data_IF_021405718167
#
_entry.id   IF_021405718167
#
_cell.length_a   1.000
_cell.length_b   1.000
_cell.length_c   1.000
_cell.angle_alpha   90.00
_cell.angle_beta   90.00
_cell.angle_gamma   90.00
#
_symmetry.space_group_name_H-M   'P 1'
#
loop_
_entity.id
_entity.type
_entity.pdbx_description
1 polymer ?
#
# COMPACT_ATOMS: atom_id res chain seq x y z
N UNK A 1 23.97 -23.15 58.79
CA UNK A 1 24.98 -23.79 57.89
C UNK A 1 24.81 -24.67 57.92
N UNK A 2 25.03 -25.72 56.48
CA UNK A 2 24.96 -26.90 56.20
C UNK A 2 24.02 -27.54 56.51
N UNK A 3 23.36 -27.92 55.13
CA UNK A 3 23.07 -29.21 54.05
C UNK A 3 23.00 -30.75 54.95
N UNK A 4 21.96 -31.28 53.99
CA UNK A 4 22.21 -32.62 53.49
C UNK A 4 20.68 -33.21 53.24
N UNK A 5 19.97 -33.17 51.93
CA UNK A 5 19.96 -34.68 51.41
C UNK A 5 19.03 -35.26 51.62
N UNK A 6 18.12 -35.81 50.91
CA UNK A 6 17.44 -36.86 50.25
C UNK A 6 16.72 -36.96 49.09
N UNK A 7 17.31 -37.88 47.75
CA UNK A 7 16.70 -38.08 46.54
C UNK A 7 15.39 -38.49 46.33
N UNK A 8 14.49 -38.29 45.46
CA UNK A 8 13.16 -39.35 44.94
C UNK A 8 13.39 -38.82 43.34
N UNK A 9 13.21 -40.38 42.57
CA UNK A 9 12.87 -39.93 41.34
C UNK A 9 11.36 -40.41 40.64
N UNK A 10 11.33 -39.62 39.39
CA UNK A 10 9.66 -39.44 38.57
C UNK A 10 8.98 -40.87 39.08
N UNK A 11 7.47 -40.61 38.38
CA UNK A 11 6.86 -41.42 37.93
C UNK A 11 6.57 -40.80 36.49
N UNK A 12 7.07 -41.86 35.34
CA UNK A 12 6.43 -41.84 34.07
C UNK A 12 4.66 -41.51 33.88
N UNK A 13 3.94 -40.62 33.13
CA UNK A 13 2.89 -41.15 32.75
C UNK A 13 2.70 -40.23 31.22
N UNK A 14 2.16 -41.54 30.39
CA UNK A 14 2.07 -41.51 28.88
C UNK A 14 0.88 -40.90 27.96
N UNK A 15 1.39 -40.50 26.97
CA UNK A 15 0.60 -39.60 26.07
C UNK A 15 -0.18 -40.77 25.31
N UNK A 16 -2.38 -40.10 25.40
CA UNK A 16 -2.75 -41.33 24.71
C UNK A 16 -2.42 -41.20 23.29
N UNK A 17 -2.92 -42.32 22.49
CA UNK A 17 -2.93 -42.73 20.92
C UNK A 17 -3.65 -42.24 20.35
N UNK A 18 -2.92 -41.07 19.44
CA UNK A 18 -3.78 -40.67 18.45
C UNK A 18 -4.25 -41.68 17.09
N UNK A 19 -5.63 -42.28 17.69
CA UNK A 19 -6.21 -43.08 16.32
C UNK A 19 -6.16 -42.17 14.76
N UNK A 20 -5.33 -43.34 14.12
CA UNK A 20 -5.18 -42.56 12.46
C UNK A 20 -6.86 -42.43 11.78
N UNK A 21 -7.45 -41.38 11.52
CA UNK A 21 -8.67 -41.07 10.94
C UNK A 21 -8.08 -41.28 9.91
N UNK A 22 -8.78 -42.02 8.73
CA UNK A 22 -8.54 -42.15 7.42
C UNK A 22 -9.28 -40.85 6.51
N UNK A 23 -8.48 -40.10 5.85
CA UNK A 23 -8.92 -39.07 4.70
C UNK A 23 -9.50 -40.25 3.47
N UNK A 24 -10.92 -39.60 2.76
CA UNK A 24 -11.13 -40.59 1.85
C UNK A 24 -10.74 -40.37 0.67
N UNK A 25 -9.89 -40.72 -0.58
CA UNK A 25 -9.51 -40.52 -1.72
C UNK A 25 -10.24 -39.74 -2.43
N UNK A 26 -9.96 -38.70 -3.25
CA UNK A 26 -10.48 -37.67 -4.39
C UNK A 26 -10.82 -38.74 -5.43
N UNK A 27 -11.95 -38.45 -5.75
CA UNK A 27 -12.61 -39.13 -7.38
C UNK A 27 -11.59 -39.03 -8.41
N UNK A 28 -11.39 -39.50 -9.34
CA UNK A 28 -11.00 -38.92 -10.49
C UNK A 28 -11.64 -38.07 -11.20
N UNK A 29 -11.46 -36.88 -11.69
CA UNK A 29 -12.20 -36.39 -12.49
C UNK A 29 -11.74 -36.34 -14.04
N UNK A 30 -12.78 -37.07 -14.61
CA UNK A 30 -12.38 -36.98 -16.09
C UNK A 30 -12.74 -35.81 -16.87
N UNK A 31 -11.87 -35.25 -17.46
CA UNK A 31 -11.91 -33.83 -18.71
C UNK A 31 -12.23 -34.40 -20.24
N UNK A 32 -13.77 -34.55 -20.32
CA UNK A 32 -14.25 -34.45 -21.69
C UNK A 32 -14.42 -33.25 -22.33
N UNK A 33 -13.58 -32.73 -23.67
CA UNK A 33 -13.57 -31.74 -24.11
C UNK A 33 -15.03 -31.16 -24.78
N UNK A 34 -15.55 -30.36 -24.22
CA UNK A 34 -17.18 -29.49 -24.74
C UNK A 34 -16.71 -28.64 -25.89
N UNK A 35 -16.06 -29.17 -27.38
CA UNK A 35 -16.44 -28.21 -28.38
C UNK A 35 -17.69 -28.44 -28.57
N UNK A 36 -18.02 -26.62 -28.63
CA UNK A 36 -19.06 -25.89 -29.21
C UNK A 36 -18.54 -24.79 -29.95
N UNK A 37 -18.29 -25.23 -30.95
CA UNK A 37 -17.89 -23.15 -31.71
C UNK A 37 -19.46 -23.38 -32.04
N UNK A 38 -19.73 -21.89 -31.76
CA UNK A 38 -21.20 -20.81 -32.43
C UNK A 38 -20.18 -20.42 -33.16
N UNK A 39 -20.91 -20.85 -34.50
CA UNK A 39 -20.72 -19.77 -35.92
C UNK A 39 -22.01 -19.05 -35.93
N UNK A 40 -21.35 -18.04 -35.82
CA UNK A 40 -22.10 -16.37 -35.93
C UNK A 40 -21.84 -15.98 -37.41
N UNK A 41 -22.94 -16.42 -37.99
CA UNK A 41 -23.26 -15.48 -39.71
C UNK A 41 -22.62 -14.53 -40.00
N UNK A 42 -21.62 -14.78 -40.92
CA UNK A 42 -21.31 -13.53 -41.92
C UNK A 42 -22.33 -13.28 -43.13
N UNK A 43 -22.80 -12.14 -43.51
CA UNK A 43 -23.52 -12.38 -45.04
C UNK A 43 -22.50 -11.33 -45.51
N UNK A 44 -22.06 -11.96 -46.63
CA UNK A 44 -22.27 -11.71 -48.18
C UNK A 44 -21.06 -10.37 -48.83
N UNK A 45 -20.12 -10.28 -48.86
CA UNK A 45 -20.13 -9.24 -50.14
C UNK A 45 -20.73 -9.79 -51.59
N UNK A 46 -21.24 -8.77 -52.00
CA UNK A 46 -21.67 -8.76 -53.09
C UNK A 46 -20.86 -8.04 -54.20
N UNK A 47 -20.63 -8.96 -55.31
CA UNK A 47 -19.80 -8.03 -56.62
C UNK A 47 -19.97 -7.00 -56.96
N UNK A 48 -19.51 -5.98 -57.37
CA UNK A 48 -19.58 -4.86 -58.44
C UNK A 48 -18.59 -5.29 -59.86
N UNK A 49 -19.24 -4.25 -60.50
CA UNK A 49 -18.70 -4.86 -62.15
C UNK A 49 -17.37 -4.91 -62.76
N UNK A 50 -16.78 -5.16 -63.76
CA UNK A 50 -15.02 -4.85 -63.94
C UNK A 50 -15.45 -4.31 -65.32
N UNK A 51 -15.60 -3.09 -65.13
CA UNK A 51 -15.31 -1.20 -66.04
C UNK A 51 -15.02 -0.48 -64.91
N UNK A 52 -13.46 -0.39 -65.14
CA UNK A 52 -12.74 1.14 -64.70
C UNK A 52 -11.39 1.07 -64.98
N UNK A 53 -10.69 -0.14 -65.87
CA UNK A 53 -9.34 0.02 -65.50
C UNK A 53 -9.05 1.43 -66.90
N UNK A 54 -8.75 1.90 -66.50
CA UNK A 54 -7.97 3.20 -66.86
C UNK A 54 -7.83 4.44 -66.43
N UNK A 55 -6.81 4.34 -65.00
CA UNK A 55 -6.15 5.47 -64.71
C UNK A 55 -4.72 4.83 -63.67
N UNK A 56 -4.31 4.45 -64.68
CA UNK A 56 -2.79 4.17 -64.03
C UNK A 56 -1.84 4.68 -64.61
N UNK A 57 -1.52 5.65 -63.73
CA UNK A 57 -0.50 6.73 -63.20
C UNK A 57 -0.68 8.07 -62.99
N UNK A 58 -0.66 8.06 -61.56
CA UNK A 58 0.10 9.06 -60.36
C UNK A 58 0.20 8.25 -59.07
N UNK A 59 1.03 7.87 -58.93
CA UNK A 59 1.79 7.69 -57.46
C UNK A 59 2.56 8.63 -56.52
N UNK A 60 2.09 9.41 -55.60
CA UNK A 60 2.76 9.93 -54.60
C UNK A 60 2.74 9.20 -53.43
N UNK A 61 4.45 9.08 -53.24
CA UNK A 61 5.07 8.30 -52.08
C UNK A 61 4.36 8.65 -50.63
N UNK A 62 3.28 8.43 -50.37
CA UNK A 62 2.83 8.80 -49.28
C UNK A 62 2.77 7.60 -48.18
N UNK A 63 4.14 8.31 -47.44
CA UNK A 63 4.48 7.72 -46.18
C UNK A 63 3.57 6.69 -45.37
N UNK A 64 3.37 5.70 -44.83
CA UNK A 64 2.53 5.01 -43.63
C UNK A 64 2.70 5.51 -42.77
N UNK A 65 2.18 6.10 -42.00
CA UNK A 65 2.53 6.45 -40.40
C UNK A 65 2.17 5.25 -40.07
N UNK A 66 3.80 4.74 -39.63
CA UNK A 66 3.90 3.85 -38.41
C UNK A 66 3.19 4.32 -36.73
N UNK A 67 2.45 4.36 -36.64
CA UNK A 67 2.38 3.93 -35.35
C UNK A 67 3.22 3.22 -34.33
N UNK A 68 3.67 4.37 -33.46
CA UNK A 68 4.87 4.11 -32.57
C UNK A 68 4.03 3.09 -31.39
N UNK A 69 3.90 1.80 -31.97
CA UNK A 69 3.23 0.81 -31.22
C UNK A 69 4.15 -0.49 -31.17
N UNK A 70 5.51 -0.10 -30.68
CA UNK A 70 6.25 -1.73 -30.84
C UNK A 70 7.53 -1.17 -30.37
N UNK A 71 8.24 0.78 -30.30
CA UNK A 71 9.22 0.96 -29.96
C UNK A 71 9.35 0.71 -28.11
N UNK A 72 8.16 1.46 -27.79
CA UNK A 72 8.10 2.04 -26.32
C UNK A 72 7.95 0.96 -25.39
N UNK A 73 7.06 0.06 -25.76
CA UNK A 73 7.65 -0.92 -24.69
C UNK A 73 8.85 -2.30 -24.62
N UNK A 74 9.54 -1.29 -25.43
CA UNK A 74 11.45 -2.08 -24.97
C UNK A 74 12.17 -1.19 -23.86
N UNK A 75 11.84 -0.17 -24.34
CA UNK A 75 12.66 0.85 -23.75
C UNK A 75 11.93 0.88 -22.20
N UNK A 76 10.83 1.27 -21.99
CA UNK A 76 9.80 1.04 -20.58
C UNK A 76 10.26 -0.04 -19.99
N UNK A 77 10.09 -1.39 -20.61
CA UNK A 77 10.76 -2.55 -19.88
C UNK A 77 12.15 -2.69 -19.49
N UNK A 78 12.75 -1.73 -20.08
CA UNK A 78 14.43 -2.00 -20.64
C UNK A 78 14.63 -0.77 -19.21
N UNK A 79 14.34 0.13 -18.83
CA UNK A 79 14.36 1.54 -17.61
C UNK A 79 13.80 0.66 -16.83
N UNK A 80 12.44 0.25 -16.57
CA UNK A 80 11.77 -0.42 -15.00
C UNK A 80 12.81 -1.79 -14.87
N UNK A 81 13.37 -2.37 -15.73
CA UNK A 81 14.20 -3.65 -15.16
C UNK A 81 16.04 -3.54 -14.99
N UNK A 82 16.48 -1.73 -15.23
CA UNK A 82 17.27 -0.94 -14.97
C UNK A 82 17.53 -0.61 -13.73
N UNK A 83 15.92 -0.12 -13.01
CA UNK A 83 16.04 0.68 -11.74
C UNK A 83 16.05 -0.59 -10.70
N UNK A 84 15.09 -1.73 -11.21
CA UNK A 84 15.26 -3.10 -10.65
C UNK A 84 16.42 -3.14 -10.23
N UNK A 85 17.46 -3.59 -11.39
CA UNK A 85 18.69 -4.14 -10.92
C UNK A 85 19.73 -2.85 -9.86
N UNK A 86 19.04 -1.96 -9.54
CA UNK A 86 19.26 -1.00 -8.69
C UNK A 86 18.61 -0.81 -7.43
N UNK A 87 17.98 -1.67 -7.16
CA UNK A 87 17.09 -1.99 -6.43
C UNK A 87 15.81 -1.05 -5.57
N UNK A 88 15.70 -0.68 -6.91
CA UNK A 88 14.41 0.46 -6.87
C UNK A 88 12.96 -0.09 -7.71
N UNK A 89 12.23 -0.61 -6.42
CA UNK A 89 10.98 -0.80 -7.15
C UNK A 89 9.81 0.40 -7.06
N UNK A 90 8.58 0.07 -7.91
CA UNK A 90 7.53 1.34 -8.14
C UNK A 90 6.13 1.02 -8.44
N UNK A 91 5.36 1.72 -7.11
CA UNK A 91 3.95 1.18 -7.13
C UNK A 91 3.30 2.41 -7.47
N UNK A 92 3.00 2.72 -8.82
CA UNK A 92 2.41 4.15 -9.00
C UNK A 92 1.01 3.94 -9.79
N UNK A 93 0.45 3.40 -9.46
CA UNK A 93 -1.16 2.42 -9.69
C UNK A 93 -2.06 2.23 -8.48
N UNK A 94 -3.22 2.37 -8.72
CA UNK A 94 -3.84 0.81 -7.60
C UNK A 94 -3.40 0.25 -7.58
N UNK A 95 -3.83 -0.49 -6.60
CA UNK A 95 -3.04 -1.44 -5.78
C UNK A 95 -4.58 -2.73 -6.05
N UNK A 96 -4.35 -3.83 -7.17
CA UNK A 96 -4.92 -5.02 -7.19
C UNK A 96 -4.07 -6.09 -6.96
N UNK A 97 -4.63 -7.39 -7.10
CA UNK A 97 -4.02 -8.49 -7.13
C UNK A 97 -3.00 -8.51 -8.03
N UNK A 98 -3.01 -8.14 -9.32
CA UNK A 98 -1.78 -8.31 -10.22
C UNK A 98 -0.80 -7.14 -10.03
N UNK A 99 -1.04 -6.03 -9.40
CA UNK A 99 0.02 -5.14 -9.25
C UNK A 99 0.57 -5.74 -7.70
N UNK A 100 0.65 -5.97 -6.81
CA UNK A 100 0.76 -6.85 -6.07
C UNK A 100 1.73 -7.84 -5.79
N UNK A 101 1.41 -8.70 -6.92
CA UNK A 101 1.97 -9.79 -7.14
C UNK A 101 3.40 -9.69 -7.82
N UNK A 102 3.26 -8.60 -8.41
CA UNK A 102 4.40 -7.78 -9.20
C UNK A 102 5.08 -7.57 -7.98
N UNK A 103 4.86 -6.58 -7.27
CA UNK A 103 5.57 -5.70 -5.91
C UNK A 103 6.31 -7.04 -5.33
N UNK A 104 5.55 -8.02 -5.03
CA UNK A 104 5.98 -9.35 -4.13
C UNK A 104 7.13 -9.80 -4.22
N UNK A 105 7.12 -10.27 -5.95
CA UNK A 105 7.95 -10.99 -6.50
C UNK A 105 9.49 -9.87 -6.62
N UNK A 106 9.25 -9.00 -7.04
CA UNK A 106 10.69 -8.11 -7.44
C UNK A 106 11.15 -8.06 -5.89
N UNK A 107 10.63 -7.68 -4.60
CA UNK A 107 10.78 -7.74 -3.21
C UNK A 107 11.40 -9.17 -2.55
N UNK A 108 11.16 -10.22 -2.94
CA UNK A 108 11.59 -11.18 -2.77
C UNK A 108 12.54 -11.72 -3.49
N UNK A 109 12.83 -11.17 -4.81
CA UNK A 109 13.61 -11.73 -5.71
C UNK A 109 15.04 -10.57 -4.84
N UNK A 110 14.77 -9.21 -4.77
CA UNK A 110 16.03 -8.19 -4.16
C UNK A 110 16.91 -9.18 -3.18
N UNK A 111 15.84 -9.24 -1.92
CA UNK A 111 16.12 -10.21 -1.13
C UNK A 111 16.56 -11.18 -1.31
N UNK A 112 16.67 -11.90 -2.00
CA UNK A 112 17.63 -13.23 -2.38
C UNK A 112 18.56 -12.96 -3.13
N UNK A 113 18.64 -11.65 -4.06
CA UNK A 113 20.17 -11.15 -4.46
C UNK A 113 20.96 -10.64 -3.42
N UNK A 114 20.82 -10.05 -2.54
CA UNK A 114 21.54 -9.42 -1.63
C UNK A 114 20.87 -8.99 -0.12
N UNK A 115 20.17 -9.74 1.01
CA UNK A 115 19.37 -9.14 2.03
C UNK A 115 20.14 -8.24 2.95
N UNK A 116 21.35 -7.82 2.46
CA UNK A 116 22.11 -6.62 3.28
C UNK A 116 21.94 -5.53 2.63
N UNK A 117 21.52 -5.35 1.63
CA UNK A 117 21.33 -4.09 0.86
C UNK A 117 19.72 -3.47 1.10
N UNK A 118 19.46 -2.19 1.47
CA UNK A 118 18.44 -1.76 1.37
C UNK A 118 17.58 -1.68 -0.12
N UNK A 119 16.10 -2.15 0.01
CA UNK A 119 15.62 -2.22 -1.20
C UNK A 119 14.54 -0.54 -1.18
N UNK A 120 14.25 0.39 -2.25
CA UNK A 120 13.35 1.35 -2.65
C UNK A 120 12.75 1.42 -2.96
N UNK A 121 11.50 1.51 -2.04
CA UNK A 121 9.84 0.98 -2.66
C UNK A 121 9.70 2.67 -3.16
N UNK A 122 9.15 3.61 -4.00
CA UNK A 122 8.67 4.45 -4.26
C UNK A 122 7.37 3.93 -4.92
N UNK A 123 6.11 5.09 -4.01
CA UNK A 123 4.48 5.24 -3.66
C UNK A 123 3.93 6.27 -4.66
N UNK A 124 3.50 5.95 -5.47
CA UNK A 124 2.28 7.08 -6.11
C UNK A 124 1.08 6.62 -6.12
N UNK A 125 -0.08 6.00 -5.01
CA UNK A 125 -1.08 5.26 -5.24
C UNK A 125 -2.18 5.78 -4.86
N UNK A 126 -3.51 6.00 -5.00
CA UNK A 126 -4.44 6.37 -3.78
C UNK A 126 -4.72 5.11 -3.28
N UNK A 127 -4.24 4.12 -3.10
CA UNK A 127 -4.80 2.89 -2.80
C UNK A 127 -5.42 1.33 -3.25
N UNK A 128 -6.20 1.07 -2.97
CA UNK A 128 -7.00 -0.27 -3.54
C UNK A 128 -7.33 -1.21 -2.92
N UNK A 129 -7.55 -2.61 -3.18
CA UNK A 129 -7.35 -3.78 -2.65
C UNK A 129 -6.98 -3.74 -1.03
N UNK A 130 -7.39 -3.98 0.08
CA UNK A 130 -7.04 -4.49 1.41
C UNK A 130 -6.53 -5.64 0.95
N UNK A 131 -6.78 -6.81 1.01
CA UNK A 131 -5.95 -7.98 0.62
C UNK A 131 -4.58 -7.94 0.02
N UNK A 132 -4.49 -7.10 -1.13
CA UNK A 132 -3.52 -7.13 -1.96
C UNK A 132 -2.71 -6.19 -1.25
N UNK A 133 -2.94 -5.49 -0.37
CA UNK A 133 -1.79 -4.44 0.40
C UNK A 133 -1.72 -5.05 1.33
N UNK A 134 -2.16 -6.07 1.89
CA UNK A 134 -1.47 -6.83 3.01
C UNK A 134 -0.87 -7.69 3.20
N UNK A 135 -1.02 -8.57 1.48
CA UNK A 135 0.03 -9.16 0.82
C UNK A 135 1.67 -8.54 1.11
N UNK A 136 1.48 -7.42 -0.01
CA UNK A 136 2.64 -6.38 0.36
C UNK A 136 3.13 -5.83 1.67
N UNK A 137 1.94 -5.29 2.20
CA UNK A 137 2.82 -5.48 3.77
C UNK A 137 3.40 -6.28 4.38
N UNK A 138 2.81 -7.61 4.33
CA UNK A 138 3.64 -8.84 5.04
C UNK A 138 5.05 -8.71 4.66
N UNK A 139 5.01 -8.71 2.77
CA UNK A 139 5.92 -8.91 2.21
C UNK A 139 7.23 -8.02 3.15
N UNK A 140 6.80 -6.62 2.93
CA UNK A 140 7.88 -5.49 3.23
C UNK A 140 8.14 -6.34 4.85
N UNK A 141 7.22 -6.64 5.61
CA UNK A 141 7.81 -6.58 7.10
C UNK A 141 8.79 -8.12 7.04
N UNK A 142 8.59 -9.14 6.36
CA UNK A 142 9.02 -10.75 6.18
C UNK A 142 10.30 -10.90 5.57
N UNK A 143 10.69 -9.72 4.22
CA UNK A 143 12.10 -9.62 4.03
C UNK A 143 13.22 -9.44 4.95
N UNK A 144 14.58 -9.61 4.91
CA UNK A 144 15.55 -9.33 5.69
C UNK A 144 16.12 -8.15 5.59
N UNK A 145 16.03 -7.60 4.19
CA UNK A 145 16.77 -6.42 3.66
C UNK A 145 15.84 -5.41 3.75
N UNK A 146 16.58 -4.17 4.64
CA UNK A 146 15.80 -3.03 4.55
C UNK A 146 15.00 -2.67 3.61
N UNK A 147 13.26 -2.11 3.90
CA UNK A 147 12.50 -1.54 3.07
C UNK A 147 12.31 0.11 3.08
N UNK A 148 13.21 1.22 1.96
CA UNK A 148 12.66 2.31 1.85
C UNK A 148 11.84 2.74 1.50
N UNK A 149 10.92 3.46 2.50
CA UNK A 149 10.01 3.25 1.54
C UNK A 149 9.78 4.91 1.05
N UNK A 150 9.15 5.49 0.35
CA UNK A 150 9.43 7.12 -0.60
C UNK A 150 8.31 7.52 -1.46
N UNK A 151 7.27 8.12 -0.36
CA UNK A 151 6.34 8.37 -1.03
C UNK A 151 6.12 9.93 -1.99
N UNK A 152 5.39 9.78 -3.85
CA UNK A 152 5.86 10.76 -4.53
C UNK A 152 4.11 11.09 -4.74
N UNK A 153 3.51 12.49 -4.92
CA UNK A 153 2.08 12.34 -6.01
C UNK A 153 1.35 12.25 -4.38
N UNK A 154 1.14 11.03 -4.60
CA UNK A 154 -0.32 10.68 -3.52
C UNK A 154 0.14 9.36 -2.74
N UNK A 155 -0.36 9.43 -1.10
CA UNK A 155 -0.04 7.72 -0.72
C UNK A 155 -1.46 8.10 -0.03
N UNK A 156 -2.82 7.40 -0.66
CA UNK A 156 -3.68 7.47 -0.27
C UNK A 156 -4.03 6.05 0.43
N UNK A 157 -5.33 5.96 1.43
CA UNK A 157 -6.40 4.95 1.76
C UNK A 157 -4.98 3.67 2.17
N UNK A 158 -5.46 2.46 1.81
CA UNK A 158 -4.37 1.11 1.83
C UNK A 158 -2.71 1.56 1.22
N UNK A 159 -3.01 2.35 0.13
CA UNK A 159 -0.88 2.50 -0.12
C UNK A 159 -0.11 3.58 1.16
N UNK A 160 -1.24 3.66 1.74
CA UNK A 160 -0.22 4.80 2.95
C UNK A 160 0.13 3.91 4.20
N UNK A 161 -0.55 2.16 3.70
CA UNK A 161 0.08 1.69 5.11
C UNK A 161 0.75 1.09 4.43
N UNK A 162 1.48 0.39 3.26
CA UNK A 162 2.29 0.26 2.88
C UNK A 162 3.56 1.45 2.81
N UNK A 163 2.83 2.68 3.02
CA UNK A 163 4.67 3.43 3.34
C UNK A 163 4.56 3.69 4.89
N UNK A 164 3.73 3.71 6.00
CA UNK A 164 4.21 3.27 6.89
C UNK A 164 4.43 1.88 7.35
N UNK A 165 4.81 1.18 6.51
CA UNK A 165 5.01 -0.34 6.78
C UNK A 165 6.92 -0.51 6.53
N UNK A 166 7.64 0.55 5.44
CA UNK A 166 8.88 0.54 5.55
C UNK A 166 9.70 0.14 7.14
N UNK A 167 10.93 0.48 6.93
CA UNK A 167 11.21 -0.11 7.64
C UNK A 167 11.72 1.46 8.66
N UNK A 168 11.79 1.53 10.26
CA UNK A 168 11.74 2.42 10.86
C UNK A 168 12.84 3.45 10.50
N UNK A 169 12.25 4.75 10.66
CA UNK A 169 13.85 5.26 10.10
C UNK A 169 14.22 5.70 8.50
N UNK A 170 13.66 5.52 7.51
CA UNK A 170 13.60 4.77 6.41
C UNK A 170 12.29 5.24 5.25
N UNK A 171 11.29 6.13 6.00
CA UNK A 171 9.89 5.93 5.47
C UNK A 171 10.46 7.50 5.29
N UNK A 172 9.42 8.13 3.62
CA UNK A 172 10.27 9.05 3.26
C UNK A 172 9.06 9.68 2.28
N UNK A 173 8.70 10.74 2.07
CA UNK A 173 8.34 11.61 1.43
C UNK A 173 8.64 13.03 0.55
N UNK A 174 8.21 13.11 -0.72
CA UNK A 174 8.17 14.56 -1.44
C UNK A 174 7.59 15.52 -0.47
N UNK A 175 8.46 16.77 -0.89
CA UNK A 175 7.83 18.11 0.13
C UNK A 175 5.98 18.33 -1.06
N UNK A 176 5.45 18.00 -2.02
CA UNK A 176 4.54 18.25 -2.69
C UNK A 176 3.38 16.80 -2.71
N UNK A 177 4.06 16.33 -1.85
CA UNK A 177 3.23 14.58 -1.52
C UNK A 177 1.91 14.71 -0.78
N UNK A 178 0.85 14.44 -1.14
CA UNK A 178 -0.13 14.07 -0.11
C UNK A 178 -0.26 12.74 0.68
N UNK A 179 -0.61 12.63 1.84
CA UNK A 179 -1.06 11.60 2.34
C UNK A 179 -2.14 11.37 3.10
N UNK A 180 -3.19 9.97 2.69
CA UNK A 180 -4.26 10.32 3.31
C UNK A 180 -4.67 8.55 4.09
N UNK A 181 -5.19 9.14 5.23
CA UNK A 181 -5.32 7.81 5.88
C UNK A 181 -6.84 7.41 6.22
N UNK A 182 -7.56 6.77 6.16
CA UNK A 182 -9.34 6.54 6.20
C UNK A 182 -9.70 5.05 6.97
N UNK A 183 -10.64 4.79 7.35
CA UNK A 183 -10.88 3.40 7.93
C UNK A 183 -11.33 2.41 6.38
N UNK A 184 -11.11 1.03 6.14
CA UNK A 184 -11.55 0.49 5.27
C UNK A 184 -12.51 0.40 4.56
N UNK A 185 -13.19 0.67 3.50
CA UNK A 185 -14.42 0.57 3.18
C UNK A 185 -14.80 -0.66 2.56
N UNK A 186 -16.48 -0.88 2.84
CA UNK A 186 -16.86 -2.35 2.20
C UNK A 186 -18.24 -2.14 1.78
N UNK A 187 -18.95 -3.12 1.55
CA UNK A 187 -20.21 -3.81 1.49
C UNK A 187 -20.82 -5.14 1.70
N UNK A 188 -22.08 -4.96 2.40
CA UNK A 188 -22.42 -6.28 2.39
C UNK A 188 -24.54 -6.38 1.82
N UNK A 189 -23.94 -7.34 1.19
CA UNK A 189 -25.56 -7.97 0.62
C UNK A 189 -26.13 -9.13 0.71
N UNK A 190 -27.06 -10.04 0.31
CA UNK A 190 -27.86 -10.86 0.60
C UNK A 190 -28.67 -11.56 1.53
N UNK A 191 -28.69 -12.40 2.17
CA UNK A 191 -29.57 -13.19 3.30
C UNK A 191 -28.78 -12.60 4.04
N UNK A 192 -29.81 -12.70 5.84
CA UNK A 192 -29.47 -11.86 6.70
C UNK A 192 -28.44 -12.47 7.44
N UNK A 193 -27.80 -13.65 7.27
CA UNK A 193 -26.86 -14.39 7.89
C UNK A 193 -25.50 -13.87 7.09
N UNK A 194 -25.52 -13.72 5.62
CA UNK A 194 -24.47 -13.20 4.54
C UNK A 194 -24.20 -11.48 5.12
N UNK A 195 -25.02 -11.11 5.57
CA UNK A 195 -24.93 -9.50 5.16
C UNK A 195 -24.19 -9.80 7.24
N UNK A 196 -24.87 -10.41 7.81
CA UNK A 196 -24.01 -10.46 9.15
C UNK A 196 -22.57 -10.62 9.22
N UNK A 197 -22.14 -12.08 8.40
CA UNK A 197 -20.91 -12.24 8.48
C UNK A 197 -19.69 -10.93 7.42
N UNK A 198 -20.46 -10.59 6.57
CA UNK A 198 -20.16 -9.42 5.69
C UNK A 198 -19.30 -8.43 6.36
N UNK A 199 -20.41 -8.22 7.16
CA UNK A 199 -19.95 -6.51 8.05
C UNK A 199 -19.72 -7.08 9.69
N UNK A 200 -19.33 -8.34 9.85
CA UNK A 200 -18.44 -9.02 10.95
C UNK A 200 -16.79 -8.77 10.64
N UNK A 201 -16.45 -9.07 9.22
CA UNK A 201 -15.49 -9.23 8.83
C UNK A 201 -15.16 -7.64 7.85
N UNK A 202 -15.61 -7.03 7.63
CA UNK A 202 -15.08 -5.19 7.45
C UNK A 202 -15.03 -4.99 8.91
N UNK A 203 -15.76 -5.07 10.19
CA UNK A 203 -15.40 -4.62 11.84
C UNK A 203 -14.11 -5.48 11.77
N UNK A 204 -13.71 -6.81 11.06
CA UNK A 204 -12.20 -7.30 11.04
C UNK A 204 -11.24 -6.82 10.75
N UNK A 205 -11.21 -6.12 9.50
CA UNK A 205 -10.66 -5.35 8.83
C UNK A 205 -10.36 -4.05 9.56
N UNK A 206 -11.33 -3.27 10.12
CA UNK A 206 -10.98 -1.73 10.36
C UNK A 206 -10.37 -2.23 11.89
N UNK A 207 -10.37 -2.98 12.60
CA UNK A 207 -9.22 -3.00 13.56
C UNK A 207 -8.13 -3.57 13.41
N UNK A 208 -7.72 -4.26 12.16
CA UNK A 208 -6.47 -5.07 11.75
C UNK A 208 -6.01 -3.55 11.54
N UNK A 209 -6.44 -3.10 10.37
CA UNK A 209 -5.54 -1.90 9.90
C UNK A 209 -5.84 -0.47 10.86
N UNK A 210 -6.38 -0.48 11.98
CA UNK A 210 -6.14 0.23 13.12
C UNK A 210 -4.74 -0.01 14.22
N UNK A 211 -4.57 -1.33 14.10
CA UNK A 211 -3.59 -1.74 14.87
C UNK A 211 -2.22 -1.69 14.18
N UNK A 212 -2.32 -1.77 13.00
CA UNK A 212 -1.16 -1.85 11.94
C UNK A 212 -1.10 -0.27 12.19
N UNK A 213 -1.69 0.69 11.78
CA UNK A 213 -0.97 2.38 11.83
C UNK A 213 -0.75 2.72 13.13
N UNK A 214 -1.57 2.39 13.86
CA UNK A 214 -0.51 2.40 15.77
C UNK A 214 0.42 1.89 15.84
N UNK A 215 0.83 0.58 15.66
CA UNK A 215 1.96 -0.09 15.29
C UNK A 215 3.35 1.25 14.60
N UNK A 216 3.12 1.50 13.61
CA UNK A 216 4.34 1.95 12.86
C UNK A 216 3.91 3.51 13.45
N UNK A 217 2.85 3.94 13.82
CA UNK A 217 2.86 5.68 14.05
C UNK A 217 3.19 5.64 15.93
N UNK A 218 2.91 5.06 16.39
CA UNK A 218 2.94 5.06 18.08
C UNK A 218 1.78 6.12 18.79
N UNK A 219 1.01 5.85 17.59
CA UNK A 219 -0.36 6.46 18.39
C UNK A 219 -1.14 4.92 19.05
N UNK A 220 -2.15 5.61 19.87
CA UNK A 220 -2.71 4.70 20.52
C UNK A 220 -3.60 4.83 19.67
N UNK A 221 -4.31 2.82 19.96
CA UNK A 221 -5.99 2.47 19.12
C UNK A 221 -6.85 3.30 19.03
N UNK A 222 -7.24 4.16 19.78
CA UNK A 222 -8.18 4.49 20.08
C UNK A 222 -8.18 6.31 18.99
N UNK A 223 -7.09 6.69 19.72
CA UNK A 223 -6.42 7.95 18.61
C UNK A 223 -6.87 7.40 16.93
N UNK A 224 -6.21 6.49 16.71
CA UNK A 224 -5.63 6.23 15.34
C UNK A 224 -7.43 5.44 14.81
N UNK A 225 -8.30 5.22 15.74
CA UNK A 225 -9.61 4.38 15.32
C UNK A 225 -10.58 5.76 14.77
N UNK A 226 -10.37 7.11 15.75
CA UNK A 226 -10.92 8.05 15.30
C UNK A 226 -10.53 9.23 14.38
N UNK A 227 -8.81 8.72 14.30
CA UNK A 227 -8.46 9.94 12.88
C UNK A 227 -8.53 9.05 11.73
N UNK A 228 -9.06 8.01 12.03
CA UNK A 228 -9.47 6.89 10.40
C UNK A 228 -11.14 7.01 10.10
N UNK A 229 -11.99 7.85 10.96
CA UNK A 229 -13.33 7.29 11.12
C UNK A 229 -13.57 8.23 9.73
N UNK A 230 -12.59 8.92 9.05
CA UNK A 230 -12.75 9.76 8.08
C UNK A 230 -12.15 9.88 7.16
N UNK A 231 -11.60 10.44 5.63
CA UNK A 231 -10.51 10.62 5.38
C UNK A 231 -9.91 11.87 6.20
N UNK A 232 -8.62 11.79 6.00
CA UNK A 232 -7.61 12.43 6.70
C UNK A 232 -6.49 12.71 6.12
N UNK A 233 -6.30 13.60 5.90
CA UNK A 233 -5.43 14.17 4.63
C UNK A 233 -4.36 14.83 5.45
N UNK A 234 -2.73 14.76 5.12
CA UNK A 234 -1.86 15.25 5.61
C UNK A 234 -0.84 15.84 4.55
N UNK A 235 -0.22 16.74 4.84
CA UNK A 235 0.87 17.18 4.25
C UNK A 235 2.26 16.30 4.99
N UNK A 236 3.19 16.30 4.01
CA UNK A 236 4.80 15.31 4.38
C UNK A 236 5.03 15.71 5.90
N UNK A 237 4.65 17.07 6.12
CA UNK A 237 4.82 17.11 7.63
C UNK A 237 4.18 16.81 8.59
N UNK A 238 3.04 16.56 8.42
CA UNK A 238 1.79 16.61 9.23
C UNK A 238 1.91 15.08 9.53
N UNK A 239 2.37 14.20 8.29
CA UNK A 239 2.32 12.28 8.09
C UNK A 239 4.09 12.42 9.08
N UNK A 240 4.82 13.07 9.04
CA UNK A 240 5.92 12.98 9.98
C UNK A 240 5.47 13.65 11.58
N UNK A 241 4.85 14.01 11.82
CA UNK A 241 4.26 14.57 12.89
C UNK A 241 3.47 13.08 13.92
N UNK A 242 2.58 12.54 12.45
CA UNK A 242 1.79 11.67 12.67
C UNK A 242 2.32 9.88 13.24
N UNK A 243 3.46 10.45 12.46
CA UNK A 243 4.69 8.74 12.58
C UNK A 243 4.63 8.18 11.60
N UNK A 244 3.54 8.11 10.81
CA UNK A 244 3.38 7.90 9.22
C UNK A 244 4.70 7.43 8.40
N UNK A 245 5.74 8.90 8.39
CA UNK A 245 7.06 8.65 7.57
C UNK A 245 7.99 9.71 8.57
N UNK A 246 8.84 9.05 8.52
CA UNK A 246 10.31 9.81 9.30
C UNK A 246 10.78 11.28 8.86
N UNK A 247 10.62 11.39 7.53
CA UNK A 247 11.49 12.38 7.08
C UNK A 247 10.51 12.80 5.61
N UNK A 248 11.22 13.82 5.55
CA UNK A 248 10.44 14.68 4.24
C UNK A 248 12.13 14.97 3.68
N UNK A 249 12.30 14.67 1.86
CA UNK A 249 13.17 14.49 0.95
C UNK A 249 13.08 15.89 0.78
N UNK A 250 14.28 16.87 0.50
CA UNK A 250 14.22 18.06 -1.13
C UNK A 250 15.29 18.08 -1.42
N UNK A 251 15.98 17.90 -2.61
CA UNK A 251 16.98 17.69 -3.36
C UNK A 251 18.48 17.23 -2.55
N UNK A 252 18.62 18.32 -1.74
CA UNK A 252 20.13 18.28 -0.87
C UNK A 252 19.67 17.70 0.54
N UNK A 253 18.91 17.72 1.12
CA UNK A 253 18.86 18.34 2.35
C UNK A 253 17.25 17.43 2.81
N UNK A 254 17.83 16.02 3.83
CA UNK A 254 16.91 15.51 4.31
C UNK A 254 16.27 17.02 5.01
N UNK A 255 15.15 17.41 5.41
CA UNK A 255 14.37 19.14 6.21
C UNK A 255 14.78 18.05 7.04
N UNK A 256 15.86 18.47 7.92
CA UNK A 256 15.91 18.40 9.88
C UNK A 256 14.02 18.95 10.00
N UNK A 257 13.69 18.73 11.20
CA UNK A 257 12.78 18.75 12.05
C UNK A 257 13.74 19.84 12.84
N UNK A 258 13.03 20.95 12.79
CA UNK A 258 13.21 21.81 13.65
C UNK A 258 13.08 21.30 15.39
N UNK A 259 14.11 21.37 16.30
CA UNK A 259 14.04 20.93 17.36
C UNK A 259 12.83 20.82 18.28
N UNK A 260 12.13 20.50 18.49
CA UNK A 260 10.87 20.41 19.67
C UNK A 260 11.66 21.27 20.94
N UNK A 261 11.13 22.61 21.31
CA UNK A 261 11.96 23.32 22.24
C UNK A 261 11.32 22.23 23.57
N UNK A 262 12.11 22.17 24.41
CA UNK A 262 12.21 21.55 25.30
C UNK A 262 10.93 21.40 26.20
N UNK A 263 10.17 22.94 26.02
CA UNK A 263 9.17 23.39 26.59
C UNK A 263 8.86 24.27 25.78
N UNK A 264 7.46 23.74 25.06
CA UNK A 264 5.99 24.86 24.79
C UNK A 264 5.92 25.79 25.67
N UNK A 265 6.69 27.01 26.15
CA UNK A 265 6.14 27.90 26.56
C UNK A 265 4.47 28.09 26.50
N UNK A 266 3.40 27.63 27.46
CA UNK A 266 2.06 28.00 26.80
C UNK A 266 2.14 29.78 26.21
N UNK A 267 1.18 29.64 25.00
CA UNK A 267 1.04 30.92 24.72
C UNK A 267 0.19 31.79 25.69
N UNK A 268 -0.48 30.94 26.66
CA UNK A 268 -1.73 31.41 27.55
C UNK A 268 -0.83 31.96 29.19
N UNK A 269 -0.65 32.98 29.56
CA UNK A 269 -0.46 33.49 30.85
C UNK A 269 -1.54 33.29 31.14
N UNK A 270 -2.02 31.81 32.44
CA UNK A 270 -3.44 32.13 33.30
C UNK A 270 -3.18 32.96 34.17
N UNK A 271 -2.06 33.69 34.59
CA UNK A 271 -2.32 34.96 35.49
C UNK A 271 -2.70 36.22 35.13
N UNK A 272 -2.34 37.08 33.46
CA UNK A 272 -2.76 37.40 32.96
C UNK A 272 -4.39 37.43 32.89
N UNK A 273 -4.57 35.99 31.98
CA UNK A 273 -6.48 36.08 31.84
C UNK A 273 -6.71 36.03 33.35
N UNK A 274 -6.44 35.44 34.52
CA UNK A 274 -7.26 35.70 35.58
C UNK A 274 -7.23 37.13 36.08
N UNK A 275 -6.51 37.75 35.80
CA UNK A 275 -7.00 39.86 35.90
C UNK A 275 -7.61 40.03 34.78
N UNK A 276 -7.51 39.99 33.48
CA UNK A 276 -8.48 40.52 32.67
C UNK A 276 -9.19 39.04 31.29
N UNK A 277 -10.08 38.77 31.69
CA UNK A 277 -10.72 37.81 31.00
C UNK A 277 -11.12 38.19 29.28
N UNK A 278 -12.29 39.45 29.51
CA UNK A 278 -12.37 40.14 28.45
C UNK A 278 -10.92 40.13 27.11
N UNK A 279 -9.92 40.59 27.59
CA UNK A 279 -8.88 40.54 26.30
C UNK A 279 -8.43 39.09 25.51
N UNK A 280 -8.79 38.26 26.45
CA UNK A 280 -8.82 36.78 25.75
C UNK A 280 -9.73 36.33 24.75
N UNK A 281 -10.94 37.01 24.66
CA UNK A 281 -12.34 36.85 24.11
C UNK A 281 -11.90 37.62 22.91
N UNK A 282 -11.70 38.93 22.93
CA UNK A 282 -11.03 39.15 22.01
C UNK A 282 -9.45 39.82 21.77
N UNK A 283 -8.87 39.08 21.25
CA UNK A 283 -7.49 39.36 21.32
C UNK A 283 -6.89 40.19 20.21
N UNK A 284 -6.14 41.59 20.49
CA UNK A 284 -6.03 42.52 19.26
C UNK A 284 -4.74 41.68 18.42
N UNK A 285 -5.38 41.19 17.22
CA UNK A 285 -4.71 40.90 16.29
C UNK A 285 -4.19 41.85 15.49
N UNK A 286 -2.80 41.71 15.14
CA UNK A 286 -2.00 42.64 14.45
C UNK A 286 -1.97 42.24 13.13
N UNK A 287 -2.49 42.85 12.57
CA UNK A 287 -2.92 42.95 11.31
C UNK A 287 -1.88 42.06 9.95
N UNK A 288 -0.61 42.06 10.64
CA UNK A 288 -0.05 41.41 9.80
C UNK A 288 0.37 39.97 10.17
N UNK A 289 -0.40 39.70 10.97
CA UNK A 289 -1.16 37.98 11.30
C UNK A 289 -1.88 37.39 11.00
N UNK A 290 -2.57 38.15 10.18
CA UNK A 290 -4.22 37.76 9.23
C UNK A 290 -3.47 37.67 7.80
N UNK A 291 -2.60 36.76 7.81
CA UNK A 291 -2.52 36.31 6.30
C UNK A 291 -1.61 35.02 5.64
#
# INVERSE_FOLDING_TARGET
MGLLSVSSPLPSLGFPNLRTTSFPKPSSFSLRPLISASLASSPSLKALNPKTLDSVLALPLAHGSQTPGMGARGAEADAMGLLLKERIVFLGNNVDDFVADAIISQLLLLDAQDPTKDIRLFINSPGGSLSATMAIYDIVQLVRADVSTVALGISASTASIILGGGTKGKRLAMPNTRIMIHQPLGGASGQAIDVEIQAQEIMHNKKNVTKIIAGFSGRSFEQVEKDIDRDRYMSPIEAVEYGIIDAVIDRDSIIPLVPVPEKVKSRLNYEEISKDPRKFLTPDIPDDEIY
#
